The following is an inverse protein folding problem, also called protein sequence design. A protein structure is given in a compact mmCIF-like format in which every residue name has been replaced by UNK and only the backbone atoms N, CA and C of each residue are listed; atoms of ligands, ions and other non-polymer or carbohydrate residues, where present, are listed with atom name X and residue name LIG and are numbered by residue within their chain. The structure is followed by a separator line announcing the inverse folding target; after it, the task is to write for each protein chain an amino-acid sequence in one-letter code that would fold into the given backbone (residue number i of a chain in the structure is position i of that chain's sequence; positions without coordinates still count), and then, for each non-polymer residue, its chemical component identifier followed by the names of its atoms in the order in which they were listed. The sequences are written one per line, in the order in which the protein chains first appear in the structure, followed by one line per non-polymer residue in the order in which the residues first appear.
data_IF_225573802551
#
_entry.id   IF_225573802551
#
_cell.length_a   1.000
_cell.length_b   1.000
_cell.length_c   1.000
_cell.angle_alpha   90.00
_cell.angle_beta   90.00
_cell.angle_gamma   90.00
#
_symmetry.space_group_name_H-M   'P 1'
#
loop_
_entity.id
_entity.type
_entity.pdbx_description
1 polymer ?
#
# COMPACT_ATOMS: atom_id res chain seq x y z
N UNK A 1 -3.45 -29.92 8.90
CA UNK A 1 -3.90 -30.70 8.11
C UNK A 1 -5.87 -30.28 8.01
N UNK A 2 -6.41 -29.91 8.96
CA UNK A 2 -8.09 -29.23 8.68
C UNK A 2 -7.81 -27.81 8.03
N UNK A 3 -7.58 -27.31 8.27
CA UNK A 3 -7.39 -26.17 7.29
C UNK A 3 -7.01 -26.13 5.87
N UNK A 4 -6.19 -26.80 5.46
CA UNK A 4 -6.39 -27.77 3.88
C UNK A 4 -7.62 -28.25 3.43
N UNK A 5 -7.86 -29.21 4.02
CA UNK A 5 -9.58 -29.73 3.42
C UNK A 5 -10.95 -28.95 4.15
N UNK A 6 -10.66 -27.42 5.13
CA UNK A 6 -11.77 -26.46 4.38
C UNK A 6 -11.31 -25.82 2.82
N UNK A 7 -10.06 -25.27 3.04
CA UNK A 7 -9.85 -24.77 1.44
C UNK A 7 -10.77 -25.96 1.11
N UNK A 8 -10.44 -27.33 0.35
CA UNK A 8 -11.04 -28.19 -0.75
C UNK A 8 -12.43 -27.70 -0.84
N UNK A 9 -13.41 -27.88 -0.01
CA UNK A 9 -14.58 -27.94 0.35
C UNK A 9 -15.75 -26.97 -0.27
N UNK A 10 -14.81 -25.29 -0.58
CA UNK A 10 -15.48 -24.20 -0.55
C UNK A 10 -15.21 -23.66 -2.19
N UNK A 11 -14.79 -24.23 -2.99
CA UNK A 11 -14.01 -23.91 -4.12
C UNK A 11 -15.24 -23.51 -5.43
N UNK A 12 -16.44 -23.62 -4.93
CA UNK A 12 -17.27 -23.83 -5.89
C UNK A 12 -18.16 -22.33 -6.59
N UNK A 13 -17.62 -21.07 -6.29
CA UNK A 13 -17.85 -19.88 -6.53
C UNK A 13 -17.38 -18.80 -6.71
N UNK A 14 -15.88 -18.85 -6.30
CA UNK A 14 -15.00 -18.31 -6.70
C UNK A 14 -13.89 -18.43 -8.00
N UNK A 15 -14.62 -19.54 -9.11
CA UNK A 15 -14.01 -19.57 -10.36
C UNK A 15 -14.73 -18.25 -11.36
N UNK A 16 -13.38 -17.43 -11.30
CA UNK A 16 -13.55 -16.68 -12.44
C UNK A 16 -13.26 -16.92 -13.82
N UNK A 17 -13.67 -16.54 -14.63
CA UNK A 17 -14.06 -17.03 -16.42
C UNK A 17 -13.46 -15.83 -17.36
N UNK A 18 -12.13 -16.13 -18.54
CA UNK A 18 -11.57 -15.62 -19.06
C UNK A 18 -12.39 -14.80 -19.66
N UNK A 19 -12.41 -13.45 -20.07
CA UNK A 19 -13.16 -11.82 -20.47
C UNK A 19 -13.70 -11.49 -19.18
N UNK A 20 -13.91 -11.95 -18.12
CA UNK A 20 -14.57 -11.43 -16.68
C UNK A 20 -13.65 -10.51 -16.62
N UNK A 21 -14.84 -9.20 -16.29
CA UNK A 21 -14.42 -8.26 -15.43
C UNK A 21 -15.15 -7.89 -13.83
N UNK A 22 -13.96 -7.60 -12.90
CA UNK A 22 -14.63 -7.60 -11.14
C UNK A 22 -14.30 -6.13 -11.38
N UNK A 23 -15.30 -5.16 -10.52
CA UNK A 23 -14.92 -4.38 -9.36
C UNK A 23 -15.31 -4.52 -7.97
N UNK A 24 -14.40 -4.04 -6.80
CA UNK A 24 -13.82 -4.22 -5.79
C UNK A 24 -13.29 -2.86 -5.14
N UNK A 25 -14.33 -2.46 -4.28
CA UNK A 25 -14.34 -1.58 -3.09
C UNK A 25 -13.63 -2.41 -2.41
N UNK A 26 -12.28 -2.05 -1.62
CA UNK A 26 -11.31 -2.15 -0.74
C UNK A 26 -11.48 -1.34 0.82
N UNK A 27 -11.13 -1.72 1.67
CA UNK A 27 -10.51 -1.39 3.08
C UNK A 27 -9.38 -2.12 4.23
N UNK A 28 -8.80 -1.12 4.23
CA UNK A 28 -7.76 -1.95 5.50
C UNK A 28 -6.61 -1.25 6.45
N UNK A 29 -5.81 -1.77 6.64
CA UNK A 29 -4.35 -1.00 6.82
C UNK A 29 -3.22 -1.55 6.60
N UNK A 30 -2.54 -0.36 6.50
CA UNK A 30 -1.01 0.11 6.30
C UNK A 30 -0.39 -0.10 7.44
N UNK A 31 0.74 -1.03 7.62
CA UNK A 31 1.82 -0.99 8.41
C UNK A 31 2.77 -0.67 7.48
N UNK A 32 3.79 0.73 8.07
CA UNK A 32 4.47 1.24 7.18
C UNK A 32 5.83 1.18 8.27
N UNK A 33 6.77 1.16 7.82
CA UNK A 33 8.07 1.77 8.21
C UNK A 33 9.14 2.44 7.51
N UNK A 34 10.63 2.59 7.95
CA UNK A 34 11.59 2.93 7.16
C UNK A 34 12.97 2.57 7.65
N UNK A 35 13.16 2.04 6.42
CA UNK A 35 14.40 1.40 6.85
C UNK A 35 15.69 2.56 7.05
N UNK A 36 16.56 1.95 8.35
CA UNK A 36 17.59 2.84 8.77
C UNK A 36 17.49 4.35 9.44
N UNK A 37 16.35 4.09 9.97
CA UNK A 37 16.33 5.01 10.96
C UNK A 37 16.32 4.22 12.52
N UNK A 38 17.31 4.29 12.73
CA UNK A 38 17.37 4.01 14.62
C UNK A 38 16.05 4.39 15.50
N UNK A 39 15.49 3.95 16.11
CA UNK A 39 13.96 4.66 16.36
C UNK A 39 12.81 4.68 15.78
N UNK A 40 12.58 4.07 14.73
CA UNK A 40 11.49 4.51 13.91
C UNK A 40 11.05 3.05 14.29
N UNK A 41 9.14 3.68 14.79
CA UNK A 41 8.17 2.71 15.54
C UNK A 41 7.15 2.65 14.02
N UNK A 42 7.10 1.03 14.16
CA UNK A 42 5.79 0.86 12.71
C UNK A 42 4.75 1.78 12.69
N UNK A 43 4.04 2.03 12.05
CA UNK A 43 3.50 3.28 12.07
C UNK A 43 1.80 2.13 11.91
N UNK A 44 0.83 2.49 12.00
CA UNK A 44 -0.67 1.74 11.71
C UNK A 44 -1.51 2.73 11.16
N UNK A 45 -1.92 2.51 9.83
CA UNK A 45 -2.62 3.75 9.26
C UNK A 45 -4.16 2.81 8.29
N UNK A 46 -4.49 3.68 8.05
CA UNK A 46 -5.97 3.60 7.42
C UNK A 46 -5.67 3.62 5.42
N UNK A 47 -5.95 2.37 5.00
CA UNK A 47 -6.07 2.77 3.42
C UNK A 47 -7.57 2.26 2.83
N UNK A 48 -7.78 3.13 1.87
CA UNK A 48 -9.53 2.16 1.15
C UNK A 48 -8.98 2.74 -0.29
N UNK A 49 -9.94 2.48 -1.37
CA UNK A 49 -9.54 2.66 -2.29
C UNK A 49 -10.77 1.26 -3.51
N UNK A 50 -9.85 1.44 -4.49
CA UNK A 50 -10.71 0.62 -5.47
C UNK A 50 -10.00 0.21 -6.40
N UNK A 51 -10.30 -1.51 -6.73
CA UNK A 51 -9.41 -2.17 -7.82
C UNK A 51 -10.67 -2.46 -9.32
N UNK A 52 -10.39 -2.39 -10.16
CA UNK A 52 -10.65 -3.31 -11.47
C UNK A 52 -9.72 -4.42 -11.83
N UNK A 53 -10.58 -5.79 -11.97
CA UNK A 53 -9.72 -6.73 -12.53
C UNK A 53 -9.90 -7.35 -13.94
N UNK A 54 -9.23 -7.21 -14.61
CA UNK A 54 -10.10 -8.42 -15.77
C UNK A 54 -9.24 -9.86 -16.24
N UNK A 55 -9.86 -10.88 -16.48
CA UNK A 55 -9.56 -12.33 -16.55
C UNK A 55 -8.96 -12.53 -17.92
N UNK A 56 -7.62 -12.57 -18.10
CA UNK A 56 -7.61 -12.79 -19.63
C UNK A 56 -7.45 -14.52 -19.37
N UNK A 57 -7.36 -15.14 -18.83
CA UNK A 57 -7.57 -16.64 -18.38
C UNK A 57 -8.26 -16.85 -17.45
N UNK A 58 -9.23 -18.25 -16.98
CA UNK A 58 -9.62 -18.53 -16.01
C UNK A 58 -9.04 -18.55 -14.79
N UNK A 59 -7.31 -18.35 -14.84
CA UNK A 59 -6.20 -18.48 -13.64
C UNK A 59 -5.41 -17.08 -13.81
N UNK A 60 -5.24 -16.25 -14.80
CA UNK A 60 -4.20 -15.20 -15.10
C UNK A 60 -5.78 -13.80 -15.08
N UNK A 61 -5.21 -12.71 -14.24
CA UNK A 61 -5.77 -11.37 -14.29
C UNK A 61 -5.07 -10.60 -14.37
N UNK A 62 -5.05 -9.41 -14.83
CA UNK A 62 -4.73 -8.61 -14.68
C UNK A 62 -5.90 -6.74 -13.89
N UNK A 63 -4.91 -6.89 -12.76
CA UNK A 63 -5.33 -5.61 -11.51
C UNK A 63 -5.24 -4.32 -11.45
N UNK A 64 -5.93 -3.49 -11.73
CA UNK A 64 -5.96 -2.15 -11.70
C UNK A 64 -6.61 -1.00 -11.24
N UNK A 65 -5.70 -0.37 -9.93
CA UNK A 65 -6.38 -0.04 -8.53
C UNK A 65 -5.96 1.32 -8.34
N UNK A 66 -6.96 2.31 -7.18
CA UNK A 66 -6.79 3.87 -6.95
C UNK A 66 -6.46 3.03 -5.42
N UNK A 67 -5.81 3.45 -4.73
CA UNK A 67 -5.32 3.80 -3.21
C UNK A 67 -5.21 4.85 -2.67
N UNK A 68 -6.10 5.15 -1.61
CA UNK A 68 -5.73 6.23 -0.97
C UNK A 68 -4.92 5.65 0.33
N UNK A 69 -3.88 6.08 1.02
CA UNK A 69 -3.05 5.61 2.01
C UNK A 69 -2.56 6.63 2.90
N UNK A 70 -3.00 6.58 4.19
CA UNK A 70 -2.26 7.26 5.09
C UNK A 70 -0.77 6.53 5.83
N UNK A 71 0.40 7.02 4.82
CA UNK A 71 1.39 6.79 5.59
C UNK A 71 2.36 7.28 6.06
N UNK A 72 3.62 7.01 7.14
CA UNK A 72 3.97 8.31 8.15
C UNK A 72 5.09 7.37 9.05
N UNK A 73 5.79 8.06 9.87
CA UNK A 73 6.39 7.43 10.73
C UNK A 73 6.14 8.41 12.73
N UNK A 74 6.45 7.48 13.59
CA UNK A 74 6.03 8.50 14.64
C UNK A 74 8.17 8.27 15.20
N UNK A 75 8.29 9.79 15.35
CA UNK A 75 9.57 9.90 16.16
C UNK A 75 9.99 10.53 17.61
N UNK A 76 10.10 9.27 18.46
CA UNK A 76 10.16 9.59 19.90
C UNK A 76 11.55 10.14 20.64
N UNK A 77 11.82 11.18 20.30
CA UNK A 77 13.38 11.81 21.42
C UNK A 77 13.05 11.84 22.46
N UNK A 78 13.82 11.43 23.09
CA UNK A 78 13.19 11.40 25.01
C UNK A 78 12.55 12.31 25.81
N UNK A 79 12.10 13.43 24.72
CA UNK A 79 10.86 14.19 25.84
C UNK A 79 9.87 14.63 24.61
N UNK A 80 10.19 14.88 23.77
CA UNK A 80 8.77 14.95 22.60
C UNK A 80 8.27 14.23 21.48
N UNK A 81 7.23 14.12 20.58
CA UNK A 81 6.45 13.24 19.88
C UNK A 81 6.29 14.05 18.96
N UNK A 82 6.50 13.60 18.00
CA UNK A 82 6.58 14.15 16.20
C UNK A 82 5.66 13.11 15.79
N UNK A 83 4.40 13.50 14.81
CA UNK A 83 3.87 12.70 14.25
C UNK A 83 4.25 13.04 12.83
N UNK A 84 4.44 12.13 12.13
CA UNK A 84 4.23 13.04 10.30
C UNK A 84 3.57 12.05 9.97
N UNK A 85 2.56 12.31 9.58
CA UNK A 85 1.45 11.76 8.55
C UNK A 85 1.86 12.02 6.63
N UNK A 86 1.59 11.37 5.81
CA UNK A 86 1.87 11.59 4.57
C UNK A 86 0.77 10.66 3.53
N UNK A 87 -0.07 11.65 3.17
CA UNK A 87 -1.23 11.15 2.21
C UNK A 87 -0.60 10.82 1.14
N UNK A 88 -0.71 9.55 0.55
CA UNK A 88 -0.10 8.76 -0.89
C UNK A 88 -2.05 8.84 -1.36
N UNK A 89 -1.87 8.87 -2.93
CA UNK A 89 -2.59 8.07 -3.63
C UNK A 89 -2.26 7.24 -4.68
N UNK A 90 -1.85 5.98 -4.43
CA UNK A 90 -1.29 5.05 -5.14
C UNK A 90 -2.02 3.86 -6.33
N UNK A 91 -1.35 3.71 -7.08
CA UNK A 91 -2.07 2.87 -8.83
C UNK A 91 -1.42 1.81 -8.60
N UNK A 92 -1.83 0.63 -8.20
CA UNK A 92 -1.29 -0.41 -8.00
C UNK A 92 -1.72 -1.27 -9.06
N UNK A 93 -0.49 -1.50 -10.35
CA UNK A 93 -1.44 -1.91 -11.39
C UNK A 93 -0.25 -3.58 -11.34
N UNK A 94 -0.90 -4.79 -11.25
CA UNK A 94 -0.94 -6.18 -10.75
C UNK A 94 -1.06 -7.23 -11.65
N UNK A 95 -0.31 -8.45 -11.67
CA UNK A 95 -0.75 -9.58 -12.33
C UNK A 95 -1.05 -10.73 -10.99
N UNK A 96 -2.36 -11.43 -11.09
CA UNK A 96 -2.59 -12.17 -10.06
C UNK A 96 -2.68 -13.76 -10.71
N UNK A 97 -2.44 -14.34 -10.48
CA UNK A 97 -2.11 -15.79 -10.78
C UNK A 97 -3.00 -16.42 -9.73
N UNK A 98 -4.10 -17.38 -10.18
CA UNK A 98 -4.70 -18.16 -9.22
C UNK A 98 -4.57 -19.06 -9.30
N UNK A 99 -3.55 -19.82 -8.08
CA UNK A 99 -3.24 -21.02 -7.90
C UNK A 99 -4.30 -21.90 -7.39
N UNK A 100 -5.21 -21.47 -6.36
CA UNK A 100 -6.45 -22.23 -6.42
C UNK A 100 -7.87 -21.36 -6.44
N UNK A 101 -8.94 -21.78 -6.35
CA UNK A 101 -10.42 -21.31 -6.48
C UNK A 101 -10.35 -19.90 -5.21
N UNK A 102 -9.98 -18.83 -6.07
CA UNK A 102 -10.00 -17.92 -4.92
C UNK A 102 -8.68 -17.77 -3.87
N UNK A 103 -7.72 -18.51 -4.36
CA UNK A 103 -6.36 -17.78 -3.91
C UNK A 103 -5.70 -17.68 -4.99
N UNK A 104 -5.28 -16.09 -4.90
CA UNK A 104 -4.22 -15.84 -6.27
C UNK A 104 -2.98 -15.31 -5.43
N UNK A 105 -1.76 -15.72 -6.37
CA UNK A 105 -0.52 -14.78 -5.77
C UNK A 105 -0.64 -13.49 -6.87
N UNK A 106 -0.53 -12.54 -5.81
CA UNK A 106 0.08 -10.90 -7.01
C UNK A 106 1.07 -10.56 -7.23
N UNK A 107 1.64 -9.83 -7.76
CA UNK A 107 2.81 -8.68 -8.02
C UNK A 107 2.64 -8.07 -9.45
N UNK A 108 3.42 -6.83 -9.23
CA UNK A 108 3.14 -6.09 -10.03
C UNK A 108 3.60 -4.68 -9.61
N UNK A 109 3.23 -3.38 -10.02
CA UNK A 109 4.06 -2.20 -10.26
C UNK A 109 2.88 -1.62 -9.57
N UNK A 110 3.65 -0.50 -8.14
CA UNK A 110 2.77 0.31 -7.48
C UNK A 110 3.51 1.85 -8.29
N UNK A 111 3.10 2.56 -8.83
CA UNK A 111 3.36 4.30 -8.62
C UNK A 111 2.66 5.08 -7.67
N UNK A 112 3.09 5.65 -6.39
CA UNK A 112 2.21 6.49 -5.80
C UNK A 112 2.79 8.11 -5.90
N UNK A 113 1.91 8.51 -5.55
CA UNK A 113 1.78 10.32 -5.84
C UNK A 113 1.55 10.83 -4.23
N UNK A 114 2.26 11.62 -3.49
CA UNK A 114 2.08 12.22 -2.52
C UNK A 114 1.47 13.55 -2.50
N UNK A 115 -0.04 13.09 -1.83
CA UNK A 115 -0.81 14.24 -1.81
C UNK A 115 -0.46 15.38 -0.77
N UNK A 116 -0.34 15.10 0.19
CA UNK A 116 -0.12 16.26 1.66
C UNK A 116 1.04 15.45 2.94
N UNK A 117 1.96 16.45 2.77
CA UNK A 117 2.78 15.84 3.82
C UNK A 117 2.32 16.70 5.29
N UNK A 118 2.19 16.37 6.53
CA UNK A 118 1.80 16.84 7.79
C UNK A 118 2.70 16.62 8.99
N UNK A 119 3.35 17.50 9.74
CA UNK A 119 3.53 17.00 11.16
C UNK A 119 2.96 17.52 12.06
N UNK A 120 2.42 16.92 13.12
CA UNK A 120 1.88 17.11 14.11
C UNK A 120 3.18 17.32 15.47
N UNK A 121 2.76 18.30 15.98
CA UNK A 121 4.08 18.34 17.49
C UNK A 121 3.37 18.74 18.22
N UNK A 122 3.15 18.43 19.52
CA UNK A 122 2.40 19.00 20.74
C UNK A 122 0.96 19.48 20.40
N UNK A 123 0.31 19.13 19.68
CA UNK A 123 -1.28 19.47 19.07
C UNK A 123 -0.89 20.49 18.16
N UNK A 124 0.26 20.92 17.62
CA UNK A 124 -0.28 22.23 16.47
C UNK A 124 -0.18 21.12 15.26
N UNK A 125 -0.31 21.46 14.06
CA UNK A 125 -0.39 20.74 12.95
C UNK A 125 0.30 21.87 11.66
N UNK A 126 1.28 21.18 11.38
CA UNK A 126 2.40 22.17 10.58
C UNK A 126 2.23 21.44 8.85
N UNK A 127 1.90 22.11 8.15
CA UNK A 127 1.74 21.93 6.62
C UNK A 127 3.23 22.15 6.69
N UNK A 128 3.93 20.85 5.88
CA UNK A 128 5.34 20.54 5.95
C UNK A 128 5.56 20.93 4.72
N UNK A 129 4.33 20.63 3.47
CA UNK A 129 4.82 21.69 2.20
C UNK A 129 4.55 23.03 2.01
N UNK A 130 3.83 23.40 2.93
CA UNK A 130 4.02 25.40 3.21
C UNK A 130 5.17 25.43 4.02
N UNK A 131 5.27 25.05 4.60
CA UNK A 131 6.67 25.40 5.80
C UNK A 131 8.11 25.17 5.31
N UNK A 132 7.94 23.95 3.76
CA UNK A 132 9.24 23.87 3.28
C UNK A 132 9.25 25.06 2.22
N UNK A 133 8.67 25.15 1.73
CA UNK A 133 8.05 26.88 0.36
C UNK A 133 8.32 27.90 1.46
N UNK A 134 8.47 27.79 2.71
CA UNK A 134 8.50 29.11 2.93
C UNK A 134 9.95 29.29 3.41
N UNK A 135 10.51 28.53 4.12
CA UNK A 135 12.04 27.90 4.86
C UNK A 135 12.85 27.68 4.26
N UNK A 136 12.93 27.24 2.92
CA UNK A 136 13.91 27.04 1.76
C UNK A 136 13.77 27.51 0.41
N UNK A 137 14.18 28.84 0.68
CA UNK A 137 14.51 29.61 -0.56
C UNK A 137 15.62 28.66 -1.96
N UNK A 138 16.64 27.64 -1.00
CA UNK A 138 17.37 26.78 -2.14
C UNK A 138 16.57 25.43 -2.21
N UNK A 139 16.66 25.20 -3.21
CA UNK A 139 16.42 23.66 -4.08
C UNK A 139 16.57 22.73 -3.53
N UNK A 140 17.03 22.57 -2.81
CA UNK A 140 18.26 21.33 -2.45
C UNK A 140 17.79 20.42 -1.41
N UNK A 141 16.38 20.68 -1.16
CA UNK A 141 15.48 19.77 0.35
C UNK A 141 13.88 19.47 -0.39
N UNK A 142 14.25 19.06 -1.55
CA UNK A 142 13.13 18.52 -2.46
C UNK A 142 12.54 16.77 -1.65
N UNK A 143 11.93 17.36 -1.17
CA UNK A 143 11.16 15.66 -1.25
C UNK A 143 10.51 15.22 -1.94
N UNK A 144 10.62 13.79 -2.56
CA UNK A 144 10.28 13.29 -3.57
C UNK A 144 8.33 13.56 -4.05
N UNK A 145 7.92 14.13 -4.43
CA UNK A 145 6.27 13.70 -4.46
C UNK A 145 5.95 12.30 -5.45
N UNK A 146 6.52 11.74 -5.74
CA UNK A 146 6.59 10.08 -6.63
C UNK A 146 7.67 9.48 -5.75
N UNK A 147 6.65 8.43 -5.91
CA UNK A 147 6.68 7.19 -4.88
C UNK A 147 6.88 5.68 -6.24
N UNK A 148 7.64 4.69 -6.16
CA UNK A 148 7.37 3.28 -6.55
C UNK A 148 7.62 2.57 -6.31
N UNK A 149 7.21 1.56 -6.16
CA UNK A 149 6.83 0.32 -5.42
C UNK A 149 6.79 -1.29 -6.16
N UNK A 150 7.03 -2.16 -5.71
CA UNK A 150 6.75 -3.53 -5.95
C UNK A 150 5.75 -4.03 -5.29
N UNK A 151 4.50 -4.38 -5.16
CA UNK A 151 3.71 -4.66 -4.50
C UNK A 151 3.63 -6.48 -4.86
N UNK A 152 4.12 -7.53 -4.01
CA UNK A 152 4.37 -8.65 -3.92
C UNK A 152 3.15 -9.02 -2.77
N UNK A 153 2.03 -10.02 -3.32
CA UNK A 153 0.67 -10.16 -2.04
C UNK A 153 0.32 -11.49 -2.09
N UNK A 154 -0.52 -12.17 -1.51
CA UNK A 154 -1.75 -13.22 -1.64
C UNK A 154 -2.98 -12.21 -1.78
N UNK A 155 -3.49 -13.00 -2.07
CA UNK A 155 -5.28 -12.59 -1.39
C UNK A 155 -6.21 -14.57 -2.19
N UNK A 156 -7.49 -13.88 -1.15
CA UNK A 156 -8.63 -15.13 -0.91
C UNK A 156 -9.46 -14.30 -1.07
N UNK A 157 -10.34 -15.01 -2.19
CA UNK A 157 -11.47 -14.37 -2.23
C UNK A 157 -12.72 -16.02 -1.89
N UNK A 158 -13.72 -15.44 -1.45
CA UNK A 158 -15.02 -16.38 -0.82
C UNK A 158 -15.94 -15.74 -0.72
N UNK A 159 -16.98 -15.85 -1.60
CA UNK A 159 -18.13 -15.55 -2.11
C UNK A 159 -18.23 -13.82 -2.38
N UNK A 160 -17.13 -13.27 -2.64
CA UNK A 160 -16.96 -11.83 -3.18
C UNK A 160 -16.44 -11.21 -2.67
N UNK A 161 -16.11 -12.27 -0.75
CA UNK A 161 -15.46 -10.98 -0.08
C UNK A 161 -14.17 -11.70 -0.27
N UNK A 162 -13.13 -10.50 -0.30
CA UNK A 162 -12.02 -10.62 -0.79
C UNK A 162 -10.93 -10.12 0.49
N UNK A 163 -9.82 -10.94 0.76
CA UNK A 163 -8.70 -10.44 2.18
C UNK A 163 -7.55 -10.80 1.60
N UNK A 164 -6.76 -9.35 1.25
CA UNK A 164 -5.65 -9.08 0.50
C UNK A 164 -4.69 -8.80 1.48
N UNK A 165 -3.62 -9.37 1.23
CA UNK A 165 -2.16 -9.17 1.94
C UNK A 165 -0.69 -8.25 1.06
N UNK A 166 -0.49 -7.65 0.83
CA UNK A 166 0.53 -7.31 0.34
C UNK A 166 1.76 -6.82 1.03
N UNK A 167 3.38 -6.87 0.58
CA UNK A 167 4.16 -6.44 1.12
C UNK A 167 4.63 -5.53 -0.66
N UNK A 168 4.62 -4.04 0.12
CA UNK A 168 5.14 -2.95 -1.12
C UNK A 168 6.42 -2.89 -0.77
N UNK A 169 7.47 -3.33 -2.03
CA UNK A 169 8.63 -3.16 -1.40
C UNK A 169 9.58 -1.37 -2.54
N UNK A 170 9.34 -0.50 -1.50
CA UNK A 170 10.07 1.06 -2.40
C UNK A 170 11.04 0.47 -3.34
N UNK A 171 11.11 0.89 -4.44
CA UNK A 171 12.24 1.34 -5.02
C UNK A 171 12.80 2.92 -5.03
N UNK A 172 11.98 3.52 -4.99
CA UNK A 172 12.09 4.94 -5.33
C UNK A 172 12.86 5.33 -3.80
N UNK A 173 13.81 6.31 -4.01
CA UNK A 173 14.49 7.13 -2.59
C UNK A 173 13.55 7.90 -2.05
N UNK A 174 13.46 8.48 -0.49
CA UNK A 174 12.72 9.52 -0.48
C UNK A 174 13.80 10.77 -0.69
N UNK A 175 14.48 10.39 0.03
CA UNK A 175 15.44 11.72 -0.52
C UNK A 175 16.79 12.15 -1.49
N UNK A 176 16.77 12.78 -1.91
CA UNK A 176 17.55 12.74 -3.20
C UNK A 176 18.95 12.85 -2.61
N UNK A 177 19.50 13.47 -1.76
CA UNK A 177 21.18 13.93 -1.30
C UNK A 177 21.08 12.90 -0.63
N UNK A 178 20.66 11.73 0.24
CA UNK A 178 21.11 11.16 1.45
C UNK A 178 21.62 10.12 1.08
N UNK A 179 23.24 9.90 1.24
CA UNK A 179 24.44 8.91 0.93
C UNK A 179 23.33 6.89 1.74
N UNK A 180 22.63 8.00 2.40
CA UNK A 180 22.16 6.35 2.50
C UNK A 180 20.38 6.11 2.18
N UNK A 181 20.43 4.85 1.76
CA UNK A 181 18.87 3.83 0.55
C UNK A 181 18.05 3.95 1.85
N UNK A 182 17.47 5.38 2.27
CA UNK A 182 16.42 5.20 2.94
C UNK A 182 15.06 4.63 1.68
N UNK A 183 14.55 3.48 2.33
CA UNK A 183 13.33 3.09 1.17
C UNK A 183 12.13 2.70 2.29
N UNK A 184 11.05 3.05 1.83
CA UNK A 184 9.51 2.41 1.81
C UNK A 184 9.64 1.09 2.46
N UNK A 185 9.26 0.07 3.26
CA UNK A 185 8.78 -0.96 3.46
C UNK A 185 7.26 -0.86 3.92
N UNK A 186 6.52 -1.63 3.59
CA UNK A 186 5.39 -1.43 3.58
C UNK A 186 4.28 -3.06 3.53
N UNK A 187 3.81 -2.81 4.96
CA UNK A 187 2.32 -4.32 4.63
C UNK A 187 1.01 -3.33 4.64
N UNK A 188 0.64 -4.03 3.71
CA UNK A 188 -0.47 -3.68 3.58
C UNK A 188 -2.09 -4.59 3.53
N UNK A 189 -2.80 -5.27 4.24
CA UNK A 189 -3.98 -5.58 4.72
C UNK A 189 -4.92 -5.46 4.59
N UNK A 190 -5.63 -5.48 3.30
CA UNK A 190 -6.91 -4.68 3.29
C UNK A 190 -8.20 -6.37 3.11
N UNK A 191 -9.62 -5.66 3.10
CA UNK A 191 -10.64 -6.52 2.81
C UNK A 191 -11.37 -6.03 1.86
N UNK A 192 -12.36 -6.41 0.58
CA UNK A 192 -13.30 -6.16 0.17
C UNK A 192 -14.04 -6.64 -0.26
N UNK A 193 -14.56 -6.29 -1.28
CA UNK A 193 -15.79 -7.23 -1.78
C UNK A 193 -15.89 -6.97 -3.51
N UNK A 194 -15.74 -8.06 -4.37
CA UNK A 194 -15.57 -7.83 -5.21
C UNK A 194 -17.15 -8.51 -5.91
N UNK A 195 -17.36 -7.57 -7.41
CA UNK A 195 -18.63 -7.37 -8.20
C UNK A 195 -18.45 -8.14 -9.24
#
# INVERSE_FOLDING_TARGET
MAVAAMMATVGAKAQHKEGETTFQPRVGITMSDVTNLEDSKMKVNVTYGVDFEYFATDQLSIGAGVLFTDQGATIEDDSEKYKMNVYYTAFPITANYYVLPGLAIKAGVQPAYRVKARMEHDGQRIDMDRALETLLEDDDMKINKFDLAIPVGLSYEYNGLTLDARYNFGITKLFSNFEDDVRHKCVVITLGYKF
#
